data_IF_809234519326
#
_entry.id   IF_809234519326
#
_cell.length_a   1.000
_cell.length_b   1.000
_cell.length_c   1.000
_cell.angle_alpha   90.00
_cell.angle_beta   90.00
_cell.angle_gamma   90.00
#
_symmetry.space_group_name_H-M   'P 1'
#
loop_
_entity.id
_entity.type
_entity.pdbx_description
1 polymer ?
#
# COMPACT_ATOMS: atom_id res chain seq x y z
N UNK A 1 -6.98 -9.16 1.41
CA UNK A 1 -7.67 -9.93 2.84
C UNK A 1 -7.96 -11.41 3.04
N UNK A 2 -7.98 -12.34 1.85
CA UNK A 2 -8.01 -13.37 1.97
C UNK A 2 -6.69 -14.53 3.06
N UNK A 3 -5.23 -13.58 2.98
CA UNK A 3 -4.33 -14.36 3.41
C UNK A 3 -4.58 -13.90 4.77
N UNK A 4 -5.04 -12.56 5.40
CA UNK A 4 -5.30 -12.19 6.90
C UNK A 4 -6.28 -13.50 7.18
N UNK A 5 -7.75 -13.33 6.49
CA UNK A 5 -8.30 -14.23 7.22
C UNK A 5 -7.89 -16.22 7.21
N UNK A 6 -6.64 -16.43 6.45
CA UNK A 6 -6.32 -17.37 6.48
C UNK A 6 -5.44 -17.69 7.76
N UNK A 7 -4.63 -16.57 8.36
CA UNK A 7 -3.86 -16.81 9.27
C UNK A 7 -5.02 -16.84 10.73
N UNK A 8 -5.52 -16.06 10.68
CA UNK A 8 -6.53 -15.39 11.97
C UNK A 8 -7.34 -17.63 11.47
N UNK A 9 -7.59 -17.98 10.77
CA UNK A 9 -8.36 -19.44 10.59
C UNK A 9 -7.09 -20.65 11.21
N UNK A 10 -5.44 -20.65 10.41
CA UNK A 10 -4.98 -21.35 11.08
C UNK A 10 -4.51 -20.96 12.87
N UNK A 11 -4.44 -20.25 13.17
CA UNK A 11 -4.80 -19.56 14.76
C UNK A 11 -5.73 -20.18 15.42
N UNK A 12 -6.88 -20.10 14.57
CA UNK A 12 -8.36 -21.01 15.63
C UNK A 12 -8.16 -22.53 15.41
N UNK A 13 -7.24 -22.87 14.68
CA UNK A 13 -6.75 -23.90 14.77
C UNK A 13 -5.99 -24.30 15.99
N UNK A 14 -5.14 -23.83 16.15
CA UNK A 14 -4.08 -24.42 17.37
C UNK A 14 -4.87 -23.59 18.78
N UNK A 15 -5.54 -22.51 18.32
CA UNK A 15 -6.23 -22.27 19.72
C UNK A 15 -7.16 -23.35 19.84
N UNK A 16 -7.92 -23.82 19.41
CA UNK A 16 -9.10 -24.69 19.65
C UNK A 16 -8.57 -25.76 19.95
N UNK A 17 -7.32 -26.72 19.94
CA UNK A 17 -6.76 -27.68 20.29
C UNK A 17 -6.60 -27.39 21.88
N UNK A 18 -5.71 -26.37 22.30
CA UNK A 18 -5.58 -25.61 23.15
C UNK A 18 -6.51 -25.41 24.35
N UNK A 19 -7.99 -24.63 23.47
CA UNK A 19 -9.01 -24.63 24.40
C UNK A 19 -10.22 -25.62 24.77
N UNK A 20 -9.93 -26.71 23.95
CA UNK A 20 -10.71 -27.68 24.02
C UNK A 20 -10.15 -29.00 25.28
N UNK A 21 -8.69 -28.90 25.18
CA UNK A 21 -7.91 -29.81 25.77
C UNK A 21 -8.15 -29.37 27.25
N UNK A 22 -8.01 -27.92 27.97
CA UNK A 22 -7.83 -26.84 28.95
C UNK A 22 -9.67 -27.04 29.76
N UNK A 23 -10.77 -27.10 28.46
CA UNK A 23 -11.93 -26.89 28.78
C UNK A 23 -12.46 -28.44 29.33
N UNK A 24 -11.81 -29.86 28.97
CA UNK A 24 -11.84 -30.97 29.21
C UNK A 24 -11.32 -31.37 30.72
N UNK A 25 -10.27 -30.45 31.14
CA UNK A 25 -9.67 -30.81 32.42
C UNK A 25 -10.30 -29.42 33.71
N UNK A 26 -10.43 -28.43 32.76
CA UNK A 26 -11.10 -27.78 34.00
C UNK A 26 -12.59 -28.84 33.93
N UNK A 27 -13.44 -29.31 33.45
CA UNK A 27 -14.79 -29.74 34.09
C UNK A 27 -14.68 -31.18 34.78
N UNK A 28 -13.23 -32.02 34.31
CA UNK A 28 -12.99 -33.27 35.40
C UNK A 28 -12.60 -32.72 36.33
N UNK A 29 -12.09 -31.48 36.43
CA UNK A 29 -11.15 -31.21 38.21
C UNK A 29 -12.33 -29.80 38.96
N UNK A 30 -13.71 -29.76 38.41
CA UNK A 30 -14.77 -29.12 39.00
C UNK A 30 -16.08 -30.16 39.04
N UNK A 31 -16.21 -31.51 38.16
CA UNK A 31 -17.33 -32.21 38.19
C UNK A 31 -17.68 -32.27 39.43
N UNK A 32 -17.11 -32.58 40.48
CA UNK A 32 -17.41 -33.15 42.01
C UNK A 32 -17.58 -31.88 42.86
N UNK A 33 -17.43 -30.53 42.60
CA UNK A 33 -17.44 -29.61 43.28
C UNK A 33 -18.92 -28.83 42.99
N UNK A 34 -19.09 -27.98 43.66
CA UNK A 34 -20.14 -27.01 43.87
C UNK A 34 -19.88 -25.80 43.30
N UNK A 35 -19.53 -25.97 41.75
CA UNK A 35 -19.50 -24.66 41.01
C UNK A 35 -20.36 -24.54 39.54
N UNK A 36 -20.65 -23.33 39.53
CA UNK A 36 -21.69 -23.25 38.24
C UNK A 36 -21.35 -23.09 37.42
N UNK A 37 -20.05 -22.40 37.26
CA UNK A 37 -19.12 -21.80 36.09
C UNK A 37 -18.35 -23.29 35.41
N UNK A 38 -18.59 -24.30 35.99
CA UNK A 38 -17.75 -25.92 35.28
C UNK A 38 -18.90 -26.65 35.16
N UNK A 39 -20.01 -26.59 36.21
CA UNK A 39 -20.87 -27.70 35.97
C UNK A 39 -21.47 -28.40 35.17
N UNK A 40 -21.35 -28.06 33.70
CA UNK A 40 -21.33 -28.77 32.30
C UNK A 40 -20.16 -28.24 31.37
N UNK A 41 -20.08 -29.35 30.24
CA UNK A 41 -18.90 -29.16 29.53
C UNK A 41 -18.98 -28.06 28.73
N UNK A 42 -20.49 -27.62 28.40
CA UNK A 42 -20.54 -26.03 28.03
C UNK A 42 -20.56 -25.20 28.49
N UNK A 43 -20.43 -24.60 29.71
CA UNK A 43 -20.63 -23.60 30.77
C UNK A 43 -18.35 -23.80 31.11
N UNK A 44 -17.78 -25.11 31.28
CA UNK A 44 -16.41 -24.73 31.21
C UNK A 44 -16.13 -24.60 29.98
N UNK A 45 -16.46 -24.83 28.93
CA UNK A 45 -15.79 -24.06 27.24
C UNK A 45 -16.34 -22.92 27.56
N UNK A 46 -17.17 -21.87 27.69
CA UNK A 46 -17.57 -20.59 28.04
C UNK A 46 -16.43 -19.50 29.18
N UNK A 47 -16.14 -20.35 30.34
CA UNK A 47 -15.72 -20.26 31.40
C UNK A 47 -14.16 -19.98 30.83
N UNK A 48 -13.84 -21.61 29.86
CA UNK A 48 -12.70 -21.18 29.21
C UNK A 48 -12.27 -20.18 27.93
N UNK A 49 -13.31 -19.86 27.66
CA UNK A 49 -12.70 -18.71 26.74
C UNK A 49 -12.85 -17.65 26.82
N UNK A 50 -13.62 -17.16 28.10
CA UNK A 50 -12.97 -15.97 28.37
C UNK A 50 -12.57 -15.54 29.46
N UNK A 51 -11.39 -16.47 29.54
CA UNK A 51 -9.63 -16.24 29.75
C UNK A 51 -9.36 -15.90 29.11
N UNK A 52 -9.72 -15.99 27.47
CA UNK A 52 -8.72 -15.71 26.81
C UNK A 52 -9.29 -14.18 26.36
N UNK A 53 -9.89 -13.44 26.93
CA UNK A 53 -10.29 -11.84 26.58
C UNK A 53 -9.89 -11.90 28.36
N UNK A 54 -9.72 -12.04 29.55
CA UNK A 54 -8.54 -12.00 30.39
C UNK A 54 -9.57 -11.70 31.67
N UNK A 55 -10.53 -12.08 31.55
CA UNK A 55 -12.17 -12.63 32.56
C UNK A 55 -11.25 -13.92 33.14
N UNK A 56 -10.73 -13.65 34.71
CA UNK A 56 -10.47 -15.11 35.29
C UNK A 56 -11.19 -15.25 36.25
N UNK A 57 -12.14 -16.30 36.33
CA UNK A 57 -12.77 -16.88 37.11
C UNK A 57 -12.48 -17.30 38.62
N UNK A 58 -11.78 -16.68 39.47
CA UNK A 58 -11.23 -16.72 40.08
C UNK A 58 -12.10 -17.61 41.87
N UNK A 59 -13.16 -16.81 41.51
CA UNK A 59 -14.08 -17.26 42.12
C UNK A 59 -14.49 -18.71 42.30
N UNK A 60 -14.31 -19.58 41.51
CA UNK A 60 -14.65 -20.96 41.14
C UNK A 60 -13.37 -21.43 42.26
N UNK A 61 -12.00 -20.93 42.45
CA UNK A 61 -11.11 -21.71 43.63
C UNK A 61 -11.82 -22.04 44.75
N UNK A 62 -12.43 -20.82 45.07
CA UNK A 62 -13.50 -21.01 46.44
C UNK A 62 -14.40 -21.68 46.84
N UNK A 63 -14.80 -22.64 45.58
CA UNK A 63 -15.47 -24.02 45.68
C UNK A 63 -14.87 -25.27 46.30
N UNK A 64 -13.47 -25.14 46.59
CA UNK A 64 -12.77 -26.22 47.46
C UNK A 64 -12.62 -26.53 48.36
N UNK A 65 -12.53 -27.18 49.30
CA UNK A 65 -13.31 -27.18 50.98
C UNK A 65 -11.61 -27.16 51.35
N UNK A 66 -11.61 -25.94 51.81
CA UNK A 66 -9.73 -26.04 53.15
C UNK A 66 -9.77 -26.69 53.86
N UNK A 67 -10.77 -27.52 53.90
CA UNK A 67 -10.69 -28.08 55.24
C UNK A 67 -10.21 -29.70 55.05
N UNK A 68 -10.31 -30.15 54.10
CA UNK A 68 -9.92 -31.54 53.76
C UNK A 68 -8.57 -31.37 52.92
N UNK A 69 -7.54 -32.68 53.25
CA UNK A 69 -6.35 -32.35 52.28
C UNK A 69 -6.21 -32.87 50.89
N UNK A 70 -7.15 -33.42 50.73
CA UNK A 70 -7.08 -33.90 49.18
C UNK A 70 -8.12 -32.41 48.03
N UNK A 71 -9.07 -31.90 48.96
CA UNK A 71 -9.31 -30.87 48.14
C UNK A 71 -8.30 -29.62 48.32
N UNK A 72 -7.52 -29.38 49.54
CA UNK A 72 -6.49 -28.62 49.52
C UNK A 72 -5.35 -28.65 48.04
N UNK A 73 -5.12 -30.30 48.36
CA UNK A 73 -4.32 -30.09 46.88
C UNK A 73 -4.77 -30.13 45.65
N UNK A 74 -6.22 -30.30 45.28
CA UNK A 74 -6.40 -29.73 44.74
C UNK A 74 -7.40 -28.40 43.84
N UNK A 75 -7.16 -27.60 45.02
CA UNK A 75 -7.50 -26.39 45.11
C UNK A 75 -6.05 -25.59 43.73
N UNK A 76 -4.56 -26.17 44.97
CA UNK A 76 -3.52 -25.57 44.50
C UNK A 76 -3.21 -25.59 43.01
N UNK A 77 -3.60 -27.51 42.64
CA UNK A 77 -3.72 -27.92 41.48
C UNK A 77 -4.78 -26.68 40.16
N UNK A 78 -5.49 -26.86 40.84
CA UNK A 78 -6.41 -25.86 40.05
C UNK A 78 -6.06 -23.90 39.77
N UNK A 79 -5.64 -23.58 40.84
CA UNK A 79 -4.51 -22.23 40.90
C UNK A 79 -3.51 -22.31 39.97
N UNK A 80 -2.66 -23.42 40.15
CA UNK A 80 -1.75 -23.43 39.01
C UNK A 80 -2.14 -23.32 37.58
N UNK A 81 -3.10 -24.46 37.16
CA UNK A 81 -3.79 -24.74 36.21
C UNK A 81 -4.24 -23.57 35.81
N UNK A 82 -5.06 -22.49 36.12
CA UNK A 82 -5.35 -21.49 35.99
C UNK A 82 -4.41 -20.03 35.57
N UNK A 83 -3.23 -20.16 36.19
CA UNK A 83 -2.03 -19.82 35.66
C UNK A 83 -1.29 -19.94 34.92
N UNK A 84 -1.68 -21.16 34.28
CA UNK A 84 -0.85 -22.12 33.56
C UNK A 84 -0.89 -21.79 31.69
N UNK A 85 -3.01 -21.32 32.62
CA UNK A 85 -4.10 -21.17 30.92
C UNK A 85 -3.75 -20.08 30.84
N UNK A 86 -3.32 -18.90 31.92
CA UNK A 86 -3.79 -17.63 31.71
C UNK A 86 -2.25 -16.83 30.86
N UNK A 87 -1.21 -17.72 31.46
CA UNK A 87 0.21 -18.14 30.84
C UNK A 87 0.14 -17.99 29.11
N UNK A 88 -0.23 -19.19 28.99
CA UNK A 88 -0.16 -19.90 27.65
C UNK A 88 -1.30 -19.21 26.22
N UNK A 89 -2.91 -18.80 26.83
CA UNK A 89 -3.38 -18.59 26.38
C UNK A 89 -3.22 -17.02 26.22
N UNK A 90 -3.50 -16.02 27.11
CA UNK A 90 -2.46 -14.82 26.93
C UNK A 90 -2.07 -14.09 26.91
N UNK A 91 -0.39 -14.77 27.45
CA UNK A 91 0.63 -13.87 27.29
C UNK A 91 1.10 -14.70 25.81
N UNK A 92 1.46 -15.88 25.23
CA UNK A 92 1.70 -16.44 24.44
C UNK A 92 1.07 -16.71 22.93
N UNK A 93 -0.22 -17.35 23.54
CA UNK A 93 -1.11 -17.47 21.76
C UNK A 93 -1.48 -16.40 21.21
N UNK A 94 -2.45 -15.12 21.96
CA UNK A 94 -2.72 -14.00 22.03
C UNK A 94 -1.62 -13.32 21.30
N UNK A 95 0.11 -12.51 21.69
CA UNK A 95 0.83 -12.30 21.35
C UNK A 95 1.51 -12.73 20.03
N UNK A 96 1.53 -14.38 20.15
CA UNK A 96 1.93 -14.89 18.65
C UNK A 96 1.03 -14.79 17.81
N UNK A 97 -0.64 -14.58 17.92
CA UNK A 97 -1.47 -13.95 16.75
C UNK A 97 -1.60 -12.37 16.32
N UNK A 98 -0.61 -11.58 17.32
CA UNK A 98 -0.78 -10.11 17.09
C UNK A 98 0.75 -10.26 16.14
N UNK A 99 1.73 -10.83 16.05
CA UNK A 99 3.47 -11.41 15.58
C UNK A 99 2.84 -11.32 14.08
N UNK A 100 1.93 -12.48 14.29
CA UNK A 100 1.69 -13.31 12.67
C UNK A 100 0.99 -12.14 12.00
N UNK A 101 -0.26 -11.56 12.65
CA UNK A 101 -0.73 -10.69 12.26
C UNK A 101 -0.26 -9.43 11.33
N UNK A 102 0.46 -8.81 12.07
CA UNK A 102 1.56 -7.39 12.23
C UNK A 102 2.27 -8.42 10.91
N UNK A 103 2.81 -9.25 10.70
CA UNK A 103 3.79 -9.22 9.63
C UNK A 103 2.63 -9.60 8.36
N UNK A 104 2.22 -10.05 8.12
CA UNK A 104 1.07 -10.59 7.40
C UNK A 104 -0.06 -9.49 6.75
N UNK A 105 0.13 -8.31 8.07
CA UNK A 105 -0.75 -7.15 7.32
C UNK A 105 0.13 -6.34 6.65
N UNK A 106 1.43 -6.09 7.67
CA UNK A 106 2.54 -5.41 6.59
C UNK A 106 2.35 -5.96 5.05
N UNK A 107 3.05 -7.17 4.51
CA UNK A 107 3.03 -7.72 3.11
C UNK A 107 2.07 -8.23 2.77
N UNK A 108 0.29 -8.07 3.21
CA UNK A 108 -0.43 -8.13 2.80
C UNK A 108 -0.93 -6.46 2.46
N UNK A 109 -0.67 -5.48 3.04
CA UNK A 109 -0.94 -4.30 2.56
C UNK A 109 -0.44 -3.49 1.18
N UNK A 110 0.83 -3.68 0.97
CA UNK A 110 1.62 -3.42 -0.32
C UNK A 110 1.10 -4.25 -1.23
N UNK A 111 0.55 -5.79 -0.84
CA UNK A 111 -0.04 -6.69 -1.93
C UNK A 111 -1.54 -6.05 -2.60
N UNK A 112 -2.37 -5.76 -1.22
CA UNK A 112 -3.49 -5.07 -1.11
C UNK A 112 -3.73 -3.96 -2.35
N UNK A 113 -2.70 -2.92 -1.98
CA UNK A 113 -2.69 -1.58 -2.52
C UNK A 113 -2.29 -2.14 -3.99
N UNK A 114 -1.22 -2.98 -4.48
CA UNK A 114 -1.19 -3.20 -6.28
C UNK A 114 -2.17 -4.06 -6.49
N UNK A 115 -2.88 -4.79 -5.55
CA UNK A 115 -3.84 -5.71 -6.42
C UNK A 115 -5.04 -4.68 -6.63
N UNK A 116 -5.13 -3.51 -5.59
CA UNK A 116 -6.61 -2.38 -6.02
C UNK A 116 -5.87 -1.51 -7.06
N UNK A 117 -4.89 -1.22 -7.36
CA UNK A 117 -4.44 -0.85 -8.19
C UNK A 117 -4.97 -1.29 -9.55
N UNK A 118 -4.46 -2.90 -9.80
CA UNK A 118 -4.72 -3.97 -11.03
C UNK A 118 -5.96 -3.89 -10.67
N UNK A 119 -6.72 -4.25 -9.77
CA UNK A 119 -8.37 -4.00 -9.87
C UNK A 119 -8.72 -3.09 -10.48
N UNK A 120 -8.87 -1.84 -9.96
CA UNK A 120 -8.73 -0.27 -11.01
C UNK A 120 -8.94 -0.07 -12.52
N UNK A 121 -7.19 -0.66 -12.21
CA UNK A 121 -6.95 -0.19 -13.96
C UNK A 121 -7.39 -1.68 -14.65
N UNK A 122 -7.66 -2.82 -14.48
CA UNK A 122 -8.27 -3.86 -15.09
C UNK A 122 -10.33 -3.48 -15.08
N UNK A 123 -10.69 -2.36 -13.98
CA UNK A 123 -11.99 -1.80 -14.00
C UNK A 123 -11.76 -0.62 -15.01
N UNK A 124 -11.19 -0.22 -15.34
CA UNK A 124 -10.47 1.06 -16.94
C UNK A 124 -10.71 0.20 -17.47
N UNK A 125 -9.81 -0.63 -17.77
CA UNK A 125 -10.12 -1.37 -18.96
C UNK A 125 -11.19 -2.37 -19.73
N UNK A 126 -11.76 -2.56 -18.61
CA UNK A 126 -13.27 -3.45 -18.81
C UNK A 126 -14.10 -2.38 -18.99
N UNK A 127 -14.18 -1.18 -19.00
CA UNK A 127 -15.24 0.36 -19.21
C UNK A 127 -14.33 0.86 -20.62
N UNK A 128 -13.31 0.61 -20.91
CA UNK A 128 -12.69 1.05 -22.33
C UNK A 128 -13.87 0.18 -23.14
N UNK A 129 -13.27 -1.63 -22.69
CA UNK A 129 -13.93 -2.52 -23.80
C UNK A 129 -15.16 -2.44 -23.40
N UNK A 130 -16.19 -2.36 -22.34
CA UNK A 130 -17.36 -2.39 -22.56
C UNK A 130 -18.12 -0.88 -23.45
N UNK A 131 -17.54 0.06 -23.78
CA UNK A 131 -17.71 1.55 -24.70
C UNK A 131 -17.26 0.92 -25.86
N UNK A 132 -16.66 -0.48 -26.43
CA UNK A 132 -16.25 -0.97 -27.54
C UNK A 132 -16.16 0.36 -28.97
N UNK A 133 -15.15 1.01 -28.13
CA UNK A 133 -15.06 2.47 -29.37
C UNK A 133 -13.86 1.51 -30.05
N UNK A 134 -14.48 1.77 -31.36
CA UNK A 134 -13.04 1.40 -32.36
C UNK A 134 -12.42 2.41 -32.36
N UNK A 135 -10.65 2.19 -32.66
CA UNK A 135 -10.09 3.19 -32.82
C UNK A 135 -10.54 4.57 -33.75
N UNK A 136 -11.54 4.15 -34.52
CA UNK A 136 -11.56 5.68 -35.12
C UNK A 136 -12.71 6.55 -34.16
N UNK A 137 -13.71 5.87 -33.38
CA UNK A 137 -14.19 6.53 -32.55
C UNK A 137 -13.62 6.83 -31.16
N UNK A 138 -12.58 6.17 -30.89
CA UNK A 138 -11.79 6.70 -29.64
C UNK A 138 -10.83 8.22 -30.14
N UNK A 139 -10.47 8.01 -31.55
CA UNK A 139 -9.53 9.60 -32.14
C UNK A 139 -10.94 10.42 -31.81
N UNK A 140 -11.87 10.31 -32.73
CA UNK A 140 -13.05 11.07 -32.64
C UNK A 140 -13.25 11.82 -31.32
N UNK A 141 -13.47 10.81 -29.55
CA UNK A 141 -13.63 11.07 -28.59
C UNK A 141 -12.57 12.21 -27.84
N UNK A 142 -11.47 11.42 -28.84
CA UNK A 142 -9.79 12.46 -27.80
C UNK A 142 -9.88 13.61 -28.97
N UNK A 143 -10.12 13.53 -30.16
CA UNK A 143 -9.45 14.85 -30.64
C UNK A 143 -11.15 15.81 -31.26
N UNK A 144 -11.13 16.69 -31.05
CA UNK A 144 -11.89 17.72 -31.78
C UNK A 144 -11.47 18.01 -33.88
N UNK A 145 -12.66 18.31 -34.26
CA UNK A 145 -12.73 18.63 -35.96
C UNK A 145 -12.74 20.20 -35.70
N UNK A 146 -11.52 20.33 -36.22
CA UNK A 146 -11.11 22.00 -36.47
C UNK A 146 -11.92 22.48 -37.66
N UNK A 147 -12.76 23.44 -38.26
CA UNK A 147 -13.30 23.85 -39.32
C UNK A 147 -12.43 23.57 -40.15
N UNK A 148 -11.21 24.02 -40.46
CA UNK A 148 -10.19 23.41 -41.19
C UNK A 148 -10.31 21.73 -41.67
N UNK A 149 -10.48 21.16 -40.86
CA UNK A 149 -10.58 19.49 -40.54
C UNK A 149 -9.36 18.61 -40.20
N UNK A 150 -8.76 19.78 -39.63
CA UNK A 150 -7.45 19.16 -38.61
C UNK A 150 -8.14 18.57 -37.64
N UNK A 151 -7.53 17.54 -36.87
CA UNK A 151 -7.73 16.76 -35.47
C UNK A 151 -7.20 17.26 -34.50
N UNK A 152 -7.37 18.03 -33.70
CA UNK A 152 -6.93 18.44 -32.40
C UNK A 152 -7.38 17.95 -31.25
N UNK A 153 -6.53 17.60 -30.72
CA UNK A 153 -6.26 17.27 -29.25
C UNK A 153 -7.76 17.95 -28.14
N UNK A 154 -8.13 17.18 -27.82
CA UNK A 154 -9.58 17.70 -26.40
C UNK A 154 -8.81 18.85 -25.77
N UNK A 155 -9.12 20.19 -25.55
CA UNK A 155 -7.85 20.57 -24.58
C UNK A 155 -8.18 20.32 -23.39
N UNK A 156 -8.74 19.77 -23.04
CA UNK A 156 -9.18 19.32 -21.38
C UNK A 156 -7.39 18.67 -20.92
N UNK A 157 -7.06 17.91 -21.60
CA UNK A 157 -5.72 16.97 -21.76
C UNK A 157 -4.46 17.76 -21.56
N UNK A 158 -4.97 19.47 -22.30
CA UNK A 158 -3.56 20.60 -21.82
C UNK A 158 -4.09 21.33 -20.46
N UNK A 159 -5.62 21.45 -20.17
CA UNK A 159 -5.78 22.30 -19.71
C UNK A 159 -5.48 22.46 -18.22
N UNK A 160 -4.53 23.67 -18.20
CA UNK A 160 -3.86 24.32 -17.08
C UNK A 160 -4.94 24.18 -15.85
N UNK A 161 -5.19 23.40 -14.68
CA UNK A 161 -6.07 23.55 -13.88
C UNK A 161 -5.31 24.95 -12.69
N UNK A 162 -5.98 25.89 -12.62
CA UNK A 162 -5.77 27.04 -11.66
C UNK A 162 -5.53 26.25 -10.38
N UNK A 163 -3.88 25.80 -9.54
CA UNK A 163 -4.43 25.85 -8.17
C UNK A 163 -5.04 26.27 -7.20
N UNK A 164 -5.61 27.66 -7.37
CA UNK A 164 -6.66 28.24 -6.71
C UNK A 164 -7.84 27.44 -6.17
N UNK A 165 -8.28 26.65 -7.66
CA UNK A 165 -9.68 25.90 -8.15
C UNK A 165 -9.40 24.72 -7.45
N UNK A 166 -8.43 23.56 -7.14
CA UNK A 166 -8.34 22.56 -6.26
C UNK A 166 -7.30 23.03 -5.12
N UNK A 167 -8.02 22.86 -3.88
CA UNK A 167 -7.55 22.71 -2.71
C UNK A 167 -6.72 21.98 -2.13
N UNK A 168 -5.60 21.83 -2.99
CA UNK A 168 -4.54 20.51 -2.46
C UNK A 168 -3.59 21.24 -1.06
N UNK A 169 -4.43 20.26 -0.50
CA UNK A 169 -3.77 20.37 1.31
C UNK A 169 -2.02 20.80 1.21
N UNK A 170 -1.66 21.50 2.10
CA UNK A 170 -0.04 22.18 2.08
C UNK A 170 0.52 20.37 2.65
N UNK A 171 1.52 19.68 1.58
CA UNK A 171 1.88 18.93 2.06
C UNK A 171 2.17 18.05 0.93
N UNK A 172 0.99 17.89 -0.32
CA UNK A 172 1.01 17.14 -1.16
C UNK A 172 1.21 17.75 -2.59
N UNK A 173 1.18 19.23 -2.49
CA UNK A 173 1.73 20.06 -3.27
C UNK A 173 3.63 19.21 -3.77
N UNK A 174 4.80 19.60 -2.44
CA UNK A 174 5.49 19.18 -2.21
C UNK A 174 5.94 17.86 -2.70
N UNK A 175 5.42 16.80 -2.10
CA UNK A 175 5.07 15.19 -2.81
C UNK A 175 4.59 15.51 -4.32
N UNK A 176 4.07 16.18 -4.89
CA UNK A 176 3.78 16.17 -6.65
C UNK A 176 5.08 16.89 -7.38
N UNK A 177 5.83 17.92 -6.45
CA UNK A 177 7.03 18.34 -7.14
C UNK A 177 8.13 17.54 -6.80
N UNK A 178 8.52 16.95 -5.85
CA UNK A 178 9.56 15.93 -5.40
C UNK A 178 9.02 14.59 -6.69
N UNK A 179 8.04 14.04 -7.45
CA UNK A 179 7.69 13.27 -7.89
C UNK A 179 8.21 13.89 -9.56
N UNK A 180 7.64 15.15 -9.67
CA UNK A 180 8.12 15.37 -10.87
C UNK A 180 9.35 15.92 -11.12
N UNK A 181 10.35 15.75 -10.13
CA UNK A 181 11.71 16.30 -10.33
C UNK A 181 12.35 14.78 -10.46
N UNK A 182 11.68 14.04 -9.65
CA UNK A 182 12.45 12.70 -9.86
C UNK A 182 12.50 11.51 -11.20
N UNK A 183 10.87 12.20 -11.79
CA UNK A 183 10.65 11.91 -13.33
C UNK A 183 11.76 12.55 -13.98
N UNK A 184 12.02 13.64 -13.93
CA UNK A 184 12.43 14.62 -14.61
C UNK A 184 14.40 13.98 -14.63
N UNK A 185 15.08 13.53 -13.64
CA UNK A 185 15.79 13.11 -12.96
C UNK A 185 16.51 11.70 -13.52
N UNK A 186 15.31 11.00 -13.52
CA UNK A 186 15.31 9.38 -14.42
C UNK A 186 15.25 9.90 -15.77
N UNK A 187 14.72 10.77 -16.57
CA UNK A 187 14.71 10.53 -18.19
C UNK A 187 16.06 11.55 -18.48
N UNK A 188 16.54 12.71 -17.67
CA UNK A 188 17.74 12.60 -18.14
C UNK A 188 18.64 11.64 -18.20
N UNK A 189 18.80 10.96 -17.10
CA UNK A 189 19.83 10.01 -16.53
C UNK A 189 19.48 9.06 -17.44
N UNK A 190 18.53 8.63 -18.41
CA UNK A 190 18.27 7.87 -19.53
C UNK A 190 18.89 7.90 -20.86
N UNK A 191 19.06 9.44 -20.50
CA UNK A 191 19.39 10.19 -22.25
C UNK A 191 20.64 9.93 -21.82
N UNK A 192 21.65 10.90 -20.66
CA UNK A 192 22.84 10.49 -20.89
C UNK A 192 23.60 8.62 -20.67
N UNK A 193 22.86 7.82 -20.45
CA UNK A 193 23.49 6.63 -20.60
C UNK A 193 23.65 6.10 -22.24
N UNK A 194 22.39 6.54 -22.63
CA UNK A 194 22.04 6.66 -24.21
C UNK A 194 23.11 7.20 -24.91
N UNK A 195 23.58 8.68 -24.50
CA UNK A 195 24.91 9.29 -24.87
C UNK A 195 26.01 8.79 -24.88
N UNK A 196 26.05 8.30 -23.43
CA UNK A 196 27.85 7.99 -23.16
C UNK A 196 27.62 6.15 -23.96
N UNK A 197 26.56 5.62 -24.44
CA UNK A 197 27.29 4.01 -24.69
C UNK A 197 26.89 4.38 -26.19
N UNK A 198 26.18 5.57 -27.04
CA UNK A 198 26.68 5.56 -28.46
C UNK A 198 28.19 6.22 -28.52
N UNK A 199 28.32 7.24 -27.79
CA UNK A 199 29.93 7.92 -27.88
C UNK A 199 30.89 6.87 -27.78
N UNK A 200 30.78 6.07 -27.19
CA UNK A 200 31.66 4.65 -26.91
C UNK A 200 31.82 3.78 -27.83
N UNK A 201 30.53 3.80 -28.56
CA UNK A 201 30.36 2.82 -29.90
C UNK A 201 30.72 3.37 -30.89
N UNK A 202 30.58 4.66 -31.28
CA UNK A 202 31.11 5.74 -32.45
C UNK A 202 32.63 5.83 -31.97
N UNK A 203 33.25 6.09 -30.85
CA UNK A 203 35.03 5.93 -30.70
C UNK A 203 35.43 4.83 -31.38
N UNK A 204 34.43 3.74 -31.50
CA UNK A 204 34.95 1.90 -31.67
C UNK A 204 34.70 1.92 -33.31
N UNK A 205 33.39 2.75 -33.78
CA UNK A 205 33.63 2.50 -35.20
C UNK A 205 34.49 3.60 -35.91
N UNK A 206 34.66 4.62 -35.23
CA UNK A 206 35.82 5.78 -35.46
C UNK A 206 37.33 4.77 -35.62
N UNK A 207 37.77 4.46 -34.88
CA UNK A 207 38.69 3.29 -34.97
C UNK A 207 38.86 2.35 -35.63
N UNK A 208 37.98 1.70 -36.51
CA UNK A 208 38.07 0.68 -37.20
C UNK A 208 37.94 1.16 -38.56
N UNK A 209 37.44 2.57 -38.55
CA UNK A 209 37.14 3.36 -39.94
C UNK A 209 38.41 4.29 -40.13
N UNK A 210 39.22 4.32 -38.89
CA UNK A 210 40.89 4.93 -39.29
C UNK A 210 42.16 4.50 -39.82
N UNK A 211 42.02 3.17 -40.29
CA UNK A 211 42.55 2.46 -41.17
C UNK A 211 41.99 2.69 -42.79
N UNK A 212 41.05 3.56 -43.14
CA UNK A 212 40.75 3.59 -44.28
C UNK A 212 41.95 5.06 -44.67
N UNK A 213 42.79 5.92 -43.93
CA UNK A 213 43.80 6.55 -44.21
C UNK A 213 45.13 5.65 -44.95
N UNK A 214 45.53 4.11 -44.66
CA UNK A 214 46.46 3.40 -44.57
C UNK A 214 46.26 2.47 -46.02
N UNK A 215 44.90 2.25 -46.91
CA UNK A 215 44.45 2.05 -47.95
C UNK A 215 43.62 2.73 -49.03
N UNK A 216 44.17 2.12 -50.18
CA UNK A 216 43.16 2.81 -51.11
C UNK A 216 42.20 2.21 -51.42
N UNK A 217 41.52 1.51 -50.91
CA UNK A 217 40.39 0.42 -50.95
C UNK A 217 39.31 1.36 -49.87
N UNK A 218 37.87 0.73 -50.03
CA UNK A 218 36.79 1.73 -49.38
C UNK A 218 36.33 0.27 -47.66
N UNK A 219 37.39 0.52 -46.76
CA UNK A 219 37.43 0.28 -45.55
C UNK A 219 35.65 -0.12 -44.91
N UNK A 220 34.94 0.83 -45.42
CA UNK A 220 33.08 0.87 -45.18
C UNK A 220 32.53 -0.27 -45.64
N UNK A 221 33.11 -0.92 -47.27
CA UNK A 221 32.94 -1.57 -47.69
C UNK A 221 33.51 -3.15 -47.20
N UNK A 222 35.13 -2.74 -47.11
CA UNK A 222 35.62 -4.32 -46.65
C UNK A 222 35.32 -4.61 -44.95
N UNK A 223 34.51 -3.77 -44.11
CA UNK A 223 34.43 -3.98 -43.08
C UNK A 223 32.82 -4.06 -43.00
N UNK A 224 32.00 -3.88 -44.17
CA UNK A 224 30.74 -4.02 -43.84
C UNK A 224 29.74 -4.91 -42.94
N UNK A 225 30.29 -6.46 -42.85
CA UNK A 225 29.58 -6.94 -41.37
C UNK A 225 29.41 -6.52 -40.04
N UNK A 226 31.25 -6.27 -39.97
CA UNK A 226 31.13 -5.11 -38.59
C UNK A 226 30.47 -4.10 -38.69
N UNK A 227 30.64 -3.35 -39.28
CA UNK A 227 29.56 -1.91 -38.93
C UNK A 227 28.15 -2.39 -38.93
N UNK A 228 27.42 -3.28 -39.96
CA UNK A 228 26.23 -3.26 -39.30
C UNK A 228 26.02 -4.35 -38.06
N UNK A 229 26.89 -4.82 -37.52
CA UNK A 229 26.64 -5.61 -36.38
C UNK A 229 26.73 -4.61 -35.46
N UNK A 230 27.92 -3.28 -35.59
CA UNK A 230 28.02 -1.95 -34.30
C UNK A 230 26.28 -1.08 -34.79
N UNK A 231 25.75 -0.78 -35.81
CA UNK A 231 24.53 -0.59 -35.56
C UNK A 231 23.57 -1.13 -35.27
N UNK A 232 23.30 -2.72 -35.70
CA UNK A 232 22.38 -3.74 -34.76
C UNK A 232 22.87 -3.31 -33.52
N UNK A 233 23.92 -3.59 -32.66
CA UNK A 233 24.07 -3.34 -31.26
C UNK A 233 23.50 -2.06 -30.34
N UNK A 234 23.97 -0.74 -31.30
CA UNK A 234 23.86 0.55 -31.30
C UNK A 234 22.07 0.44 -30.65
N UNK A 235 21.17 -0.06 -31.99
CA UNK A 235 20.29 0.01 -32.11
C UNK A 235 19.33 -1.13 -30.54
N UNK A 236 19.55 -2.13 -30.52
CA UNK A 236 19.75 -2.80 -29.46
C UNK A 236 19.58 -2.47 -28.29
N UNK A 237 20.88 -1.44 -27.56
CA UNK A 237 20.58 -0.76 -27.02
C UNK A 237 19.96 0.05 -26.46
N UNK A 238 19.90 1.34 -27.47
CA UNK A 238 18.73 2.29 -27.38
C UNK A 238 17.32 1.98 -27.22
N UNK A 239 16.86 0.75 -27.87
CA UNK A 239 15.42 0.54 -27.39
C UNK A 239 15.25 -0.27 -26.42
N UNK A 240 16.35 -1.15 -25.63
CA UNK A 240 16.53 -0.97 -24.14
C UNK A 240 16.31 0.04 -23.45
N UNK A 241 17.18 0.87 -23.29
CA UNK A 241 17.58 2.70 -22.64
C UNK A 241 15.87 2.89 -22.86
N UNK A 242 15.38 3.33 -23.75
CA UNK A 242 13.91 3.82 -24.24
C UNK A 242 12.88 2.79 -23.49
N UNK A 243 12.61 1.67 -23.53
CA UNK A 243 11.91 1.09 -22.60
C UNK A 243 12.19 1.24 -21.11
N UNK A 244 13.58 1.32 -20.73
CA UNK A 244 13.82 1.54 -19.71
C UNK A 244 13.34 3.21 -19.11
N UNK A 245 13.25 4.20 -20.57
CA UNK A 245 13.30 5.28 -19.75
C UNK A 245 11.11 5.45 -19.44
N UNK A 246 10.52 4.34 -20.25
CA UNK A 246 9.32 4.33 -20.07
C UNK A 246 8.56 4.20 -18.29
N UNK A 247 9.45 3.41 -17.34
CA UNK A 247 9.04 3.13 -16.30
C UNK A 247 8.99 4.21 -15.32
N UNK A 248 9.55 5.73 -15.53
CA UNK A 248 9.12 6.65 -14.96
C UNK A 248 10.40 6.92 -13.22
N UNK A 249 11.04 6.05 -13.49
CA UNK A 249 11.81 5.96 -12.44
C UNK A 249 11.12 5.17 -11.07
N UNK A 250 10.32 4.65 -11.21
CA UNK A 250 10.10 3.57 -10.32
C UNK A 250 10.73 2.46 -9.82
N UNK A 251 11.05 2.53 -8.97
CA UNK A 251 12.42 1.41 -8.86
C UNK A 251 13.41 1.12 -9.23
N UNK A 252 14.09 2.70 -9.25
CA UNK A 252 15.08 3.14 -9.73
C UNK A 252 16.39 1.50 -10.29
N UNK A 253 16.38 1.41 -8.84
CA UNK A 253 17.89 0.42 -8.61
C UNK A 253 17.68 -0.86 -9.46
N UNK A 254 16.40 -1.85 -9.66
CA UNK A 254 15.99 -2.56 -9.95
C UNK A 254 15.83 -2.23 -11.44
N UNK A 255 14.91 -1.12 -11.75
CA UNK A 255 15.37 -0.86 -13.39
C UNK A 255 16.63 -0.77 -13.74
N UNK A 256 17.39 -0.43 -12.97
CA UNK A 256 18.68 -0.02 -13.80
C UNK A 256 19.78 -1.76 -13.75
N UNK A 257 19.50 -2.43 -12.70
CA UNK A 257 19.87 -3.68 -12.62
C UNK A 257 19.76 -4.66 -13.52
N UNK A 258 18.22 -4.51 -13.93
CA UNK A 258 17.61 -5.11 -14.87
C UNK A 258 18.10 -4.63 -16.32
N UNK A 259 18.41 -3.23 -16.77
CA UNK A 259 18.92 -2.68 -17.73
C UNK A 259 20.40 -2.90 -17.85
N UNK A 260 21.38 -3.15 -17.01
CA UNK A 260 22.59 -3.51 -17.13
C UNK A 260 22.60 -5.01 -17.28
N UNK A 261 21.89 -5.93 -16.55
CA UNK A 261 21.98 -7.16 -17.27
C UNK A 261 21.52 -7.58 -18.43
N UNK A 262 20.61 -6.63 -19.08
CA UNK A 262 20.38 -6.99 -20.26
C UNK A 262 21.37 -6.11 -21.78
N UNK A 263 22.04 -5.06 -21.04
CA UNK A 263 22.73 -4.55 -21.74
C UNK A 263 24.16 -5.17 -22.04
N UNK A 264 24.51 -6.00 -20.76
CA UNK A 264 25.77 -7.15 -20.44
C UNK A 264 25.66 -8.38 -21.53
N UNK A 265 24.24 -8.78 -21.69
CA UNK A 265 24.20 -9.70 -22.18
C UNK A 265 24.60 -9.58 -24.29
N UNK A 266 23.81 -8.28 -24.05
CA UNK A 266 23.96 -7.47 -25.73
C UNK A 266 24.97 -7.40 -25.91
N UNK A 267 25.98 -6.77 -24.97
CA UNK A 267 27.42 -6.43 -25.76
C UNK A 267 28.40 -7.87 -25.77
N UNK A 268 27.82 -8.46 -24.84
CA UNK A 268 28.60 -10.49 -25.08
C UNK A 268 28.34 -10.93 -26.08
N UNK A 269 27.32 -10.77 -26.55
CA UNK A 269 26.22 -11.17 -27.76
C UNK A 269 27.55 -10.80 -28.88
N UNK A 270 27.47 -9.16 -29.03
CA UNK A 270 27.83 -8.54 -29.90
C UNK A 270 29.77 -8.98 -29.84
N UNK A 271 29.94 -8.96 -28.78
CA UNK A 271 31.61 -9.79 -28.78
C UNK A 271 32.02 -10.97 -29.66
N UNK A 272 30.85 -11.81 -29.11
CA UNK A 272 30.91 -12.92 -29.57
C UNK A 272 30.78 -13.06 -31.27
N UNK A 273 29.74 -12.25 -32.12
CA UNK A 273 29.58 -12.27 -33.26
C UNK A 273 30.65 -11.29 -34.11
N UNK A 274 31.00 -10.54 -33.16
CA UNK A 274 32.55 -9.79 -33.93
C UNK A 274 33.49 -10.41 -33.75
N UNK A 275 34.08 -11.02 -32.84
CA UNK A 275 35.48 -12.41 -33.02
C UNK A 275 34.91 -13.39 -33.92
N UNK A 276 33.66 -13.61 -34.18
CA UNK A 276 33.16 -14.65 -35.47
C UNK A 276 33.59 -14.13 -36.85
N UNK A 277 33.14 -12.98 -36.82
CA UNK A 277 33.05 -12.49 -38.05
C UNK A 277 34.74 -11.89 -38.78
N UNK A 278 35.52 -11.73 -37.55
CA UNK A 278 36.54 -10.84 -37.36
C UNK A 278 38.25 -12.35 -38.07
N UNK A 279 37.65 -13.37 -37.67
CA UNK A 279 38.39 -14.67 -37.39
C UNK A 279 37.45 -15.47 -38.58
N UNK A 280 36.72 -15.26 -39.25
CA UNK A 280 35.73 -16.30 -40.53
C UNK A 280 37.34 -16.90 -41.75
N UNK A 281 36.65 -17.82 -41.85
CA UNK A 281 38.02 -18.42 -42.94
C UNK A 281 37.74 -17.79 -44.34
N UNK A 282 36.52 -16.95 -44.47
CA UNK A 282 35.96 -16.99 -46.22
C UNK A 282 36.28 -15.33 -45.98
N UNK A 283 37.25 -15.35 -45.40
CA UNK A 283 37.50 -13.10 -45.30
C UNK A 283 38.15 -12.76 -46.99
N UNK A 284 37.51 -11.83 -47.18
CA UNK A 284 37.81 -10.91 -48.45
C UNK A 284 39.60 -10.62 -48.46
N UNK A 285 40.50 -10.51 -49.56
CA UNK A 285 41.42 -10.06 -49.23
C UNK A 285 42.06 -8.82 -48.38
N UNK A 286 40.90 -7.62 -48.85
CA UNK A 286 40.85 -6.75 -48.39
C UNK A 286 40.17 -6.15 -47.05
N UNK A 287 39.40 -7.33 -46.41
CA UNK A 287 39.03 -7.56 -44.97
C UNK A 287 40.60 -7.96 -44.24
N UNK A 288 41.30 -9.10 -44.63
CA UNK A 288 42.39 -9.45 -44.14
C UNK A 288 43.48 -8.25 -44.01
N UNK A 289 43.76 -7.27 -44.90
CA UNK A 289 44.76 -6.24 -44.66
C UNK A 289 43.89 -4.90 -43.80
N UNK A 290 43.00 -5.26 -43.76
CA UNK A 290 42.09 -3.94 -42.71
C UNK A 290 42.43 -4.62 -41.18
N UNK A 291 42.18 -5.94 -40.94
CA UNK A 291 42.47 -6.33 -39.70
C UNK A 291 43.89 -6.60 -39.59
N UNK A 292 44.68 -6.64 -40.26
CA UNK A 292 46.59 -6.69 -39.78
C UNK A 292 46.50 -5.36 -39.79
N UNK A 293 46.28 -4.03 -41.15
CA UNK A 293 46.79 -2.68 -40.37
C UNK A 293 45.93 -2.07 -38.90
N UNK A 294 45.14 -2.43 -38.58
CA UNK A 294 44.26 -2.21 -37.41
C UNK A 294 45.16 -2.88 -36.53
N UNK A 295 45.59 -4.27 -36.20
CA UNK A 295 46.52 -5.06 -35.27
C UNK A 295 47.86 -4.17 -35.33
N UNK A 296 48.56 -3.66 -36.11
CA UNK A 296 49.95 -3.17 -36.53
C UNK A 296 49.54 -1.39 -35.86
N UNK A 297 48.62 -1.00 -36.33
CA UNK A 297 48.10 0.93 -35.92
C UNK A 297 48.49 0.80 -34.28
N UNK A 298 47.12 -0.07 -34.09
CA UNK A 298 46.51 -0.09 -32.25
C UNK A 298 47.57 -0.83 -31.28
N UNK A 299 48.31 -1.78 -31.71
CA UNK A 299 49.16 -3.10 -31.04
C UNK A 299 47.99 -2.90 -30.33
N UNK A 300 46.76 -3.83 -30.47
CA UNK A 300 45.97 -4.11 -29.48
C UNK A 300 44.75 -4.87 -30.36
N UNK A 301 44.89 -6.24 -29.68
CA UNK A 301 43.87 -7.03 -30.87
C UNK A 301 42.41 -6.84 -30.77
N UNK A 302 41.52 -7.06 -31.78
CA UNK A 302 40.03 -6.93 -31.63
C UNK A 302 39.33 -6.76 -30.36
N UNK A 303 39.72 -7.83 -29.46
CA UNK A 303 39.46 -8.59 -28.70
C UNK A 303 39.59 -7.80 -27.44
N UNK A 304 41.08 -7.19 -27.39
CA UNK A 304 41.34 -6.13 -26.08
C UNK A 304 40.47 -5.26 -26.28
N UNK A 305 39.95 -4.62 -27.94
CA UNK A 305 39.40 -3.52 -28.18
C UNK A 305 37.91 -3.61 -27.43
N UNK A 306 37.39 -4.77 -27.81
CA UNK A 306 36.06 -5.06 -27.28
C UNK A 306 35.89 -5.56 -26.04
N UNK A 307 36.25 -5.81 -25.24
CA UNK A 307 36.45 -5.72 -23.79
C UNK A 307 37.00 -4.64 -23.51
N UNK A 308 37.81 -3.55 -23.77
CA UNK A 308 37.66 -2.59 -22.87
C UNK A 308 36.40 -1.49 -23.38
N UNK A 309 36.33 -1.42 -24.26
CA UNK A 309 34.68 -0.70 -24.82
C UNK A 309 33.13 -1.11 -24.30
N UNK A 310 33.01 -2.76 -23.49
CA UNK A 310 32.70 -3.84 -23.36
C UNK A 310 32.56 -2.89 -21.31
N UNK A 311 33.53 -3.33 -20.82
CA UNK A 311 34.44 -2.77 -19.31
C UNK A 311 33.91 -0.91 -19.50
N UNK A 312 34.21 -0.28 -20.24
CA UNK A 312 34.04 1.16 -20.04
C UNK A 312 32.37 1.21 -19.73
N UNK A 313 31.55 1.03 -20.96
CA UNK A 313 29.98 0.99 -21.09
C UNK A 313 29.92 0.38 -19.84
N UNK A 314 30.17 -0.96 -18.51
CA UNK A 314 29.68 -1.20 -17.83
C UNK A 314 30.02 -0.51 -16.72
N UNK A 315 31.27 0.10 -16.74
CA UNK A 315 31.59 0.75 -15.65
C UNK A 315 30.68 2.51 -15.58
N UNK A 316 30.02 2.95 -16.23
CA UNK A 316 29.39 4.02 -16.42
C UNK A 316 27.92 3.19 -16.11
N UNK A 317 27.14 2.22 -16.42
CA UNK A 317 26.19 1.66 -15.32
C UNK A 317 26.51 1.07 -14.38
N UNK A 318 27.24 0.46 -13.65
CA UNK A 318 27.93 0.65 -12.87
C UNK A 318 28.06 1.82 -11.51
N UNK A 319 28.23 2.92 -12.05
CA UNK A 319 28.48 4.15 -11.33
C UNK A 319 27.02 4.04 -11.24
N UNK A 320 26.10 4.78 -11.98
CA UNK A 320 24.68 4.74 -12.14
C UNK A 320 23.84 3.87 -10.73
N UNK A 321 24.18 3.08 -11.09
CA UNK A 321 23.63 1.72 -10.15
C UNK A 321 23.63 2.49 -8.93
N UNK A 322 25.04 2.54 -8.63
CA UNK A 322 25.41 2.83 -7.32
C UNK A 322 24.82 4.61 -7.06
N UNK A 323 24.96 4.95 -7.44
CA UNK A 323 24.61 6.48 -7.17
C UNK A 323 22.98 6.16 -6.98
N UNK A 324 22.54 5.48 -7.52
CA UNK A 324 20.74 5.18 -7.33
C UNK A 324 20.84 4.45 -5.99
N UNK A 325 21.38 3.73 -5.67
CA UNK A 325 21.33 3.34 -4.29
C UNK A 325 21.56 4.32 -3.10
N UNK A 326 22.57 5.03 -3.50
CA UNK A 326 22.41 6.45 -2.85
C UNK A 326 21.81 7.44 -2.26
N UNK A 327 21.27 7.60 -3.60
CA UNK A 327 19.95 8.63 -4.07
C UNK A 327 18.29 8.30 -3.33
N UNK A 328 18.28 6.52 -3.15
CA UNK A 328 17.65 5.80 -2.05
C UNK A 328 17.81 5.97 -0.72
N UNK A 329 16.35 7.06 -0.17
CA UNK A 329 16.86 7.13 1.03
C UNK A 329 16.96 6.33 1.65
N UNK A 330 17.51 6.10 2.91
CA UNK A 330 17.69 4.90 4.01
C UNK A 330 15.98 3.80 4.01
N UNK A 331 15.73 2.88 3.45
CA UNK A 331 14.46 2.24 3.79
C UNK A 331 13.96 3.17 5.06
N UNK A 332 13.07 3.38 5.05
CA UNK A 332 12.59 4.09 6.26
C UNK A 332 12.25 3.54 7.53
N UNK A 333 13.54 3.39 8.80
CA UNK A 333 13.18 2.49 9.89
C UNK A 333 12.03 1.77 10.40
N UNK A 334 11.63 0.98 10.51
CA UNK A 334 10.29 0.80 11.15
C UNK A 334 10.05 1.57 12.28
N UNK A 335 11.24 2.21 12.96
CA UNK A 335 10.92 2.96 13.96
C UNK A 335 10.44 4.81 13.32
N UNK A 336 10.74 5.18 12.23
CA UNK A 336 10.08 6.24 11.30
C UNK A 336 8.70 5.79 11.51
N UNK A 337 8.74 5.11 11.05
CA UNK A 337 7.12 4.65 10.54
C UNK A 337 5.89 4.33 11.44
N UNK A 338 6.48 3.92 12.78
CA UNK A 338 6.48 3.89 14.04
C UNK A 338 5.58 5.27 14.48
N UNK A 339 6.84 6.19 14.68
CA UNK A 339 6.84 7.69 14.91
C UNK A 339 5.79 8.40 14.39
N UNK A 340 5.39 7.76 12.83
CA UNK A 340 4.40 8.52 12.13
C UNK A 340 3.08 7.83 12.15
N UNK A 341 2.77 6.93 12.80
CA UNK A 341 1.98 5.92 13.08
C UNK A 341 1.42 6.38 14.18
N UNK A 342 2.23 6.79 15.19
CA UNK A 342 2.15 7.38 16.97
C UNK A 342 2.21 9.15 16.70
N UNK A 343 1.84 9.47 15.28
CA UNK A 343 1.53 11.05 15.29
C UNK A 343 0.04 11.16 14.93
N UNK A 344 0.04 10.19 13.84
CA UNK A 344 -1.63 10.13 13.39
C UNK A 344 -2.75 9.09 14.47
N UNK A 345 -2.03 8.58 15.33
CA UNK A 345 -2.68 8.40 16.57
C UNK A 345 -3.29 9.30 17.64
N UNK A 346 -2.22 9.85 17.83
CA UNK A 346 -1.98 11.36 18.97
C UNK A 346 -3.42 12.36 17.72
N UNK A 347 -2.57 12.49 16.82
CA UNK A 347 -3.86 13.41 15.98
C UNK A 347 -5.63 12.77 15.99
N UNK A 348 -5.34 11.69 15.76
CA UNK A 348 -7.02 10.72 16.00
C UNK A 348 -7.95 10.61 17.47
N UNK A 349 -6.03 10.40 18.67
CA UNK A 349 -6.83 10.91 19.63
C UNK A 349 -7.68 11.94 20.36
N UNK A 350 -6.75 13.22 19.98
CA UNK A 350 -7.32 15.03 20.57
C UNK A 350 -8.51 15.04 19.36
N UNK A 351 -8.31 14.48 18.01
CA UNK A 351 -9.60 14.68 17.88
C UNK A 351 -10.99 14.13 18.38
N UNK A 352 -10.81 13.35 18.68
CA UNK A 352 -11.62 12.34 19.49
C UNK A 352 -12.49 13.17 20.60
N UNK A 353 -11.04 13.44 21.19
CA UNK A 353 -11.74 13.80 22.52
C UNK A 353 -11.89 15.41 22.14
N UNK A 354 -11.71 15.93 21.13
CA UNK A 354 -12.16 17.33 21.35
C UNK A 354 -14.13 17.08 20.78
N UNK A 355 -14.39 16.09 19.84
CA UNK A 355 -15.54 15.79 19.10
C UNK A 355 -16.37 15.15 20.35
N UNK A 356 -15.95 14.34 21.41
CA UNK A 356 -16.45 14.02 22.41
C UNK A 356 -17.16 15.07 23.58
N UNK A 357 -15.79 16.06 23.54
CA UNK A 357 -16.27 17.30 24.30
C UNK A 357 -17.25 18.16 23.91
N UNK A 358 -17.28 18.49 22.81
CA UNK A 358 -18.54 18.99 22.04
C UNK A 358 -20.04 18.09 22.15
N UNK A 359 -19.67 16.94 21.79
CA UNK A 359 -21.21 15.78 22.24
C UNK A 359 -21.40 16.12 23.57
N UNK A 360 -20.50 16.28 24.85
CA UNK A 360 -21.08 16.37 26.25
C UNK A 360 -21.68 17.52 26.42
N UNK A 361 -21.24 18.53 25.55
CA UNK A 361 -21.73 19.95 25.99
C UNK A 361 -23.38 20.17 24.65
N UNK A 362 -23.33 19.43 23.88
CA UNK A 362 -24.61 19.46 22.95
C UNK A 362 -25.15 18.81 24.02
N UNK A 363 -25.48 17.49 24.70
CA UNK A 363 -26.62 16.65 25.66
C UNK A 363 -26.39 17.28 27.16
N UNK A 364 -25.33 18.48 27.44
CA UNK A 364 -25.91 19.05 28.36
C UNK A 364 -27.15 20.06 27.83
N UNK A 365 -26.59 21.07 26.83
CA UNK A 365 -27.65 22.06 26.27
C UNK A 365 -28.93 20.77 25.96
N UNK A 366 -29.04 20.48 25.29
CA UNK A 366 -30.16 19.30 25.16
C UNK A 366 -31.00 18.66 26.59
N UNK A 367 -30.36 18.21 27.83
CA UNK A 367 -30.75 17.91 28.92
C UNK A 367 -31.21 19.26 29.45
N UNK A 368 -30.39 20.37 29.55
CA UNK A 368 -31.20 21.63 29.98
C UNK A 368 -32.27 22.29 28.96
N UNK A 369 -32.44 22.04 27.95
CA UNK A 369 -33.58 22.82 27.11
C UNK A 369 -34.74 21.79 27.67
N UNK A 370 -34.65 20.17 27.70
CA UNK A 370 -35.88 19.73 28.24
C UNK A 370 -36.22 19.38 29.68
N UNK A 371 -35.42 20.08 30.62
CA UNK A 371 -35.75 20.34 31.79
C UNK A 371 -36.37 21.91 32.10
N UNK A 372 -36.35 22.22 31.30
CA UNK A 372 -37.12 23.88 31.11
C UNK A 372 -38.48 23.40 30.42
N UNK A 373 -38.65 22.54 29.62
CA UNK A 373 -39.90 22.16 28.61
C UNK A 373 -40.72 21.34 29.55
N UNK A 374 -40.50 20.70 30.29
CA UNK A 374 -40.95 19.84 31.74
C UNK A 374 -41.52 20.85 32.53
N UNK A 375 -40.57 21.68 33.01
CA UNK A 375 -41.30 22.98 34.00
C UNK A 375 -42.46 23.55 33.45
N UNK A 376 -42.04 24.35 31.98
CA UNK A 376 -42.78 24.92 31.73
C UNK A 376 -44.26 23.74 30.99
N UNK A 377 -44.43 22.92 31.24
CA UNK A 377 -45.55 21.76 30.63
C UNK A 377 -46.32 21.27 32.40
N UNK A 378 -45.61 21.82 33.07
CA UNK A 378 -45.99 21.55 34.76
C UNK A 378 -47.22 22.78 34.98
N UNK A 379 -46.37 24.03 34.30
CA UNK A 379 -47.04 25.46 34.73
C UNK A 379 -48.24 25.34 33.65
N UNK A 380 -48.31 24.90 32.53
CA UNK A 380 -49.67 24.75 31.67
C UNK A 380 -50.35 23.96 32.10
N UNK A 381 -50.34 22.41 32.85
CA UNK A 381 -51.01 21.69 33.69
C UNK A 381 -51.96 22.15 34.78
N UNK A 382 -51.48 22.98 35.68
CA UNK A 382 -51.62 24.23 36.79
C UNK A 382 -52.40 24.91 36.09
N UNK A 383 -52.50 25.75 35.29
CA UNK A 383 -53.22 26.80 34.69
C UNK A 383 -54.24 26.07 34.11
N UNK A 384 -54.51 24.85 33.71
CA UNK A 384 -55.80 24.03 33.07
C UNK A 384 -56.71 23.92 34.11
N UNK A 385 -55.60 23.16 35.04
CA UNK A 385 -56.77 23.01 36.49
C UNK A 385 -56.93 23.96 37.05
N UNK A 386 -56.62 25.01 36.91
CA UNK A 386 -57.05 26.49 37.31
C UNK A 386 -58.55 27.36 37.05
N UNK A 387 -57.87 26.84 35.56
CA UNK A 387 -59.57 27.26 34.41
C UNK A 387 -60.22 26.47 34.99
N UNK A 388 -60.01 25.05 34.91
CA UNK A 388 -61.78 24.44 34.99
C UNK A 388 -62.33 24.56 36.55
N UNK A 389 -61.53 24.88 37.63
CA UNK A 389 -61.97 25.53 38.89
C UNK A 389 -62.73 26.57 38.52
N UNK A 390 -62.18 27.48 38.00
CA UNK A 390 -63.23 28.57 37.84
C UNK A 390 -64.23 28.55 36.85
N UNK A 391 -64.00 27.83 35.79
CA UNK A 391 -65.42 27.11 35.14
C UNK A 391 -66.11 26.58 35.88
N UNK A 392 -65.79 25.75 36.77
CA UNK A 392 -67.00 24.77 37.75
C UNK A 392 -67.53 26.71 38.86
N UNK A 393 -66.74 27.51 39.26
CA UNK A 393 -67.58 28.19 40.09
C UNK A 393 -68.43 29.26 38.95
N UNK A 394 -67.89 29.39 38.23
CA UNK A 394 -68.73 30.45 37.36
C UNK A 394 -70.14 29.74 37.12
N UNK A 395 -70.16 28.56 36.71
CA UNK A 395 -71.20 27.79 36.61
C UNK A 395 -72.11 27.35 37.84
N UNK A 396 -71.74 27.36 38.87
CA UNK A 396 -72.56 27.48 40.21
C UNK A 396 -72.79 28.85 40.42
N UNK A 397 -72.42 30.09 40.04
CA UNK A 397 -72.73 31.61 40.22
C UNK A 397 -73.87 31.55 39.63
N UNK A 398 -73.98 31.02 38.03
CA UNK A 398 -74.99 31.02 36.65
C UNK A 398 -76.02 30.17 37.93
N UNK A 399 -75.90 29.07 38.11
CA UNK A 399 -77.07 28.70 38.43
C UNK A 399 -77.85 29.13 39.83
N UNK A 400 -76.66 29.67 41.02
CA UNK A 400 -77.36 30.55 41.85
C UNK A 400 -78.39 32.01 41.26
N UNK A 401 -77.91 32.36 40.35
CA UNK A 401 -78.37 34.06 39.72
C UNK A 401 -79.60 33.49 38.62
N UNK A 402 -79.78 31.46 38.39
CA UNK A 402 -81.15 31.27 37.49
C UNK A 402 -82.28 30.61 38.98
N UNK A 403 -81.60 30.18 40.23
CA UNK A 403 -82.57 30.31 41.37
C UNK A 403 -83.08 31.22 41.60
N UNK A 404 -81.98 32.72 41.90
CA UNK A 404 -82.61 34.03 42.50
C UNK A 404 -83.60 34.26 41.60
N UNK A 405 -83.70 34.32 39.96
CA UNK A 405 -84.15 35.25 38.89
C UNK A 405 -85.83 34.39 39.31
N UNK A 406 -85.88 33.47 39.38
CA UNK A 406 -87.04 32.43 39.35
C UNK A 406 -87.91 32.47 41.00
N UNK A 407 -86.65 33.34 41.90
CA UNK A 407 -87.26 33.12 43.57
C UNK A 407 -88.02 34.79 43.65
N UNK A 408 -87.57 35.91 42.20
CA UNK A 408 -88.15 37.23 42.25
C UNK A 408 -89.22 37.43 41.22
N UNK A 409 -90.04 35.85 40.94
CA UNK A 409 -90.84 35.83 40.09
C UNK A 409 -91.82 34.96 41.21
N UNK A 410 -92.35 35.07 41.76
CA UNK A 410 -93.45 34.54 42.84
C UNK A 410 -93.28 35.20 43.75
#
# INVERSE_FOLDING_TARGET
>A
MSNLLQDVWNFFILFGVFQMGLTITFYQLFKHQDDDAFATITQSFITTYFVTFGELPLDSVKAFNQTDDGDRFLSSCAVVLMMFHAAVVVILLLNVLLAMMNKTVDNGFERAKTEALASYAQCILRLEESMNLSKAETVELIHFKTDDGDLVLNPIFNERVAKSSIQVPDGQEAHIDAYQKQKMAWVDLMDALKASTTSELDSLRSGLHHVQHFVTFDVATALAPEFALLDKVQDQVNELIDLAKKTRGQDADNALKKLDALVKKTLSTFEDNMQRAWNAKDQTVDHTKCTLLHQMTYKVTITDLLKSTKTMIQATFEHEIDQAKARAAPEPRLSEIVDRFDKVDATLKDNTTEMNQDLAKKIEDVTQQTQTMASKLDDVAQHNQDMATQVEAMNQKLEALMAAILDLKR
#
